data_IF_663573771920
#
_entry.id   IF_663573771920
#
_cell.length_a   1.000
_cell.length_b   1.000
_cell.length_c   1.000
_cell.angle_alpha   90.00
_cell.angle_beta   90.00
_cell.angle_gamma   90.00
#
_symmetry.space_group_name_H-M   'P 1'
#
loop_
_entity.id
_entity.type
_entity.pdbx_description
1 polymer ?
#
# COMPACT_ATOMS: atom_id res chain seq x y z
N UNK A 1 8.87 -7.91 10.28
CA UNK A 1 8.40 -6.44 9.74
C UNK A 1 7.90 -5.68 8.45
N UNK A 2 7.37 -4.71 8.28
CA UNK A 2 7.24 -4.24 7.00
C UNK A 2 7.70 -3.25 6.83
N UNK A 3 8.20 -3.09 5.20
CA UNK A 3 8.61 -1.53 4.91
C UNK A 3 8.29 -1.36 3.34
N UNK A 4 8.13 -0.38 2.86
CA UNK A 4 7.30 -0.39 1.88
C UNK A 4 8.39 0.83 1.03
N UNK A 5 8.85 0.72 -0.09
CA UNK A 5 10.12 1.39 -0.88
C UNK A 5 9.32 2.34 -1.93
N UNK A 6 9.81 3.52 -1.97
CA UNK A 6 9.09 4.93 -2.68
C UNK A 6 8.62 4.61 -3.71
N UNK A 7 9.63 3.26 -4.35
CA UNK A 7 9.15 2.72 -5.58
C UNK A 7 8.02 2.30 -5.98
N UNK A 8 7.64 1.72 -4.72
CA UNK A 8 5.84 1.10 -4.57
C UNK A 8 5.83 -0.35 -4.36
N UNK A 9 7.13 -0.63 -3.85
CA UNK A 9 7.62 -2.20 -3.50
C UNK A 9 7.15 -2.34 -1.83
N UNK A 10 6.28 -3.27 -1.31
CA UNK A 10 6.52 -3.85 -0.26
C UNK A 10 7.37 -5.06 0.33
N UNK A 11 8.09 -4.83 0.87
CA UNK A 11 9.27 -5.75 1.32
C UNK A 11 8.62 -6.30 2.46
N UNK A 12 8.77 -7.46 2.83
CA UNK A 12 9.11 -8.61 4.21
C UNK A 12 9.86 -8.75 5.08
N UNK A 13 10.55 -8.61 6.14
CA UNK A 13 11.59 -8.83 6.95
C UNK A 13 11.14 -10.69 7.20
N UNK A 14 12.04 -10.89 6.78
CA UNK A 14 11.94 -12.78 7.40
C UNK A 14 13.19 -13.08 8.66
N UNK A 15 14.22 -13.02 8.75
CA UNK A 15 15.33 -13.23 9.49
C UNK A 15 16.74 -12.62 8.81
N UNK A 16 17.49 -12.68 9.74
CA UNK A 16 18.89 -12.25 9.70
C UNK A 16 19.44 -12.75 8.81
N UNK A 17 19.58 -14.32 8.51
CA UNK A 17 19.76 -15.04 7.36
C UNK A 17 19.56 -14.84 5.68
N UNK A 18 17.88 -14.60 5.77
CA UNK A 18 17.21 -14.63 4.45
C UNK A 18 16.63 -13.10 4.13
N UNK A 19 16.76 -12.01 5.03
CA UNK A 19 17.22 -10.72 5.00
C UNK A 19 15.16 -10.19 4.43
N UNK A 20 15.22 -9.23 3.86
CA UNK A 20 14.06 -8.88 3.04
C UNK A 20 13.79 -9.15 1.89
N UNK A 21 12.21 -9.57 1.72
CA UNK A 21 12.14 -10.27 0.53
C UNK A 21 10.45 -9.23 -0.04
N UNK A 22 10.29 -9.63 -1.21
CA UNK A 22 9.01 -9.13 -1.77
C UNK A 22 8.10 -9.56 -1.10
N UNK A 23 6.72 -9.00 -1.09
CA UNK A 23 5.65 -9.12 -0.39
C UNK A 23 4.47 -9.11 -1.60
N UNK A 24 4.37 -7.96 -2.10
CA UNK A 24 3.58 -7.25 -2.68
C UNK A 24 3.51 -6.19 -3.48
N UNK A 25 3.07 -6.05 -4.51
CA UNK A 25 3.20 -4.68 -5.10
C UNK A 25 1.74 -4.01 -5.31
N UNK A 26 1.58 -2.58 -4.99
CA UNK A 26 -0.13 -2.30 -5.48
C UNK A 26 -0.62 -2.24 -7.33
N UNK A 27 0.20 -2.39 -7.82
CA UNK A 27 -0.07 -2.08 -9.75
C UNK A 27 0.76 -3.90 -10.54
N UNK A 28 -0.27 -4.50 -10.46
CA UNK A 28 0.25 -5.64 -11.81
C UNK A 28 0.86 -5.19 -12.57
N UNK A 29 1.24 -3.72 -13.19
CA UNK A 29 1.79 -3.12 -14.20
C UNK A 29 3.80 -3.09 -14.63
N UNK A 30 3.93 -3.55 -12.85
CA UNK A 30 5.13 -3.52 -12.00
C UNK A 30 5.97 -4.53 -12.60
N UNK A 31 7.09 -4.75 -13.38
CA UNK A 31 7.82 -5.31 -13.60
C UNK A 31 9.22 -5.28 -13.00
N UNK A 32 10.04 -6.13 -12.46
CA UNK A 32 11.32 -5.76 -11.45
C UNK A 32 12.40 -5.16 -12.92
N UNK A 33 12.53 -5.83 -13.88
CA UNK A 33 13.11 -5.38 -14.74
C UNK A 33 13.13 -4.24 -15.65
N UNK A 34 12.29 -3.17 -14.88
CA UNK A 34 11.92 -1.68 -15.78
C UNK A 34 12.59 -1.08 -14.76
N UNK A 35 11.77 -0.77 -13.47
CA UNK A 35 12.05 0.30 -12.78
C UNK A 35 12.72 -0.31 -10.98
N UNK A 36 13.11 -1.06 -11.08
CA UNK A 36 13.23 -1.60 -9.90
C UNK A 36 14.27 -0.21 -8.98
N UNK A 37 13.79 0.32 -7.85
CA UNK A 37 15.03 1.36 -7.17
C UNK A 37 14.92 2.50 -8.15
N UNK A 38 13.52 3.03 -8.73
CA UNK A 38 13.68 4.72 -9.58
C UNK A 38 12.60 5.34 -8.61
N UNK A 39 13.18 6.21 -8.82
CA UNK A 39 12.57 7.41 -7.87
C UNK A 39 11.95 8.79 -8.33
N UNK A 40 12.14 8.20 -9.30
CA UNK A 40 10.94 9.40 -10.83
C UNK A 40 9.58 8.65 -10.38
N UNK A 41 8.83 10.27 -9.87
CA UNK A 41 7.75 11.16 -9.75
C UNK A 41 6.71 10.78 -10.28
N UNK A 42 7.24 10.60 -11.70
CA UNK A 42 6.06 10.88 -13.03
C UNK A 42 5.67 9.19 -13.16
N UNK A 43 6.36 8.10 -12.52
CA UNK A 43 6.13 6.95 -12.55
C UNK A 43 5.22 6.91 -11.68
N UNK A 44 4.56 7.48 -10.36
CA UNK A 44 3.95 7.20 -8.99
C UNK A 44 2.83 7.01 -9.28
N UNK A 45 2.02 7.20 -10.53
CA UNK A 45 0.68 7.07 -11.28
C UNK A 45 0.26 6.32 -11.56
N UNK A 46 1.93 5.47 -12.10
CA UNK A 46 1.36 4.04 -13.23
C UNK A 46 1.61 2.78 -11.64
N UNK A 47 2.99 3.38 -11.25
CA UNK A 47 2.65 2.10 -10.13
C UNK A 47 2.77 2.06 -8.24
N UNK A 48 2.28 3.07 -8.53
CA UNK A 48 1.82 3.43 -7.03
C UNK A 48 2.51 4.47 -6.46
N UNK A 49 1.90 4.95 -5.24
CA UNK A 49 3.11 5.53 -3.74
C UNK A 49 2.56 5.34 -2.43
N UNK A 50 3.17 4.41 -1.84
CA UNK A 50 2.66 3.68 -0.32
C UNK A 50 2.82 4.98 0.56
N UNK A 51 1.63 5.16 1.26
CA UNK A 51 1.58 6.53 2.01
C UNK A 51 2.16 5.71 3.40
N UNK A 52 0.78 4.80 4.09
CA UNK A 52 0.76 4.57 5.24
C UNK A 52 0.52 2.84 5.12
N UNK A 53 0.55 2.29 6.09
CA UNK A 53 0.13 0.81 6.15
C UNK A 53 -0.86 -0.04 7.60
N UNK A 54 -1.25 -0.69 7.75
CA UNK A 54 -1.74 -1.45 9.22
C UNK A 54 -2.13 -3.05 8.44
N UNK A 55 -2.05 -3.67 9.53
CA UNK A 55 -1.95 -5.63 8.98
C UNK A 55 -3.50 -6.08 10.11
N UNK A 56 -4.47 -6.36 9.89
CA UNK A 56 -5.83 -6.95 10.78
C UNK A 56 -4.70 -8.10 10.83
N UNK A 57 -4.55 -8.98 12.00
CA UNK A 57 -4.02 -9.98 12.60
C UNK A 57 -5.30 -10.96 12.44
N UNK A 58 -6.61 -10.96 12.46
CA UNK A 58 -8.00 -11.81 12.28
C UNK A 58 -7.58 -12.36 10.93
N UNK A 59 -7.22 -11.85 10.05
CA UNK A 59 -7.98 -11.95 8.51
C UNK A 59 -6.36 -12.16 8.03
N UNK A 60 -5.40 -12.02 8.55
CA UNK A 60 -4.33 -11.82 7.66
C UNK A 60 -3.93 -11.14 6.55
N UNK A 61 -4.89 -10.06 6.79
CA UNK A 61 -5.14 -8.47 5.66
C UNK A 61 -3.84 -7.78 5.52
N UNK A 62 -3.71 -7.35 4.93
CA UNK A 62 -2.64 -6.00 5.09
C UNK A 62 -3.17 -5.03 3.66
N UNK A 63 -3.41 -3.90 4.84
CA UNK A 63 -3.67 -2.53 4.41
C UNK A 63 -2.96 -1.30 3.89
N UNK A 64 -3.22 -0.98 3.13
CA UNK A 64 -1.90 0.22 2.50
C UNK A 64 -2.79 1.41 2.14
N UNK A 65 -2.84 3.04 2.25
CA UNK A 65 -3.30 3.84 1.33
C UNK A 65 -1.86 4.29 0.88
N UNK A 66 -2.51 4.57 -0.82
CA UNK A 66 -1.90 5.07 -1.70
C UNK A 66 -2.14 6.06 -2.12
N UNK A 67 -1.35 6.95 -2.70
CA UNK A 67 -1.32 8.06 -3.14
C UNK A 67 -2.19 8.53 -4.40
N UNK A 68 -2.28 7.34 -5.12
CA UNK A 68 -2.95 7.35 -6.37
C UNK A 68 -3.97 6.00 -6.49
N UNK A 69 -3.95 5.19 -5.69
CA UNK A 69 -4.98 3.99 -5.47
C UNK A 69 -5.88 4.14 -4.76
N UNK A 70 -5.43 5.08 -3.58
CA UNK A 70 -6.68 5.19 -2.73
C UNK A 70 -6.09 3.72 -1.32
N UNK A 71 -7.20 3.73 -0.60
CA UNK A 71 -6.95 2.84 0.48
C UNK A 71 -7.04 1.16 -0.83
N UNK A 72 -5.92 0.43 0.07
CA UNK A 72 -5.62 -1.15 -1.00
C UNK A 72 -5.85 -2.21 0.25
N UNK A 73 -6.19 -3.43 -0.49
CA UNK A 73 -5.60 -4.51 0.74
C UNK A 73 -5.25 -5.53 -0.02
N UNK A 74 -4.33 -6.07 0.46
CA UNK A 74 -3.21 -7.41 -0.02
C UNK A 74 -3.55 -8.61 0.72
N UNK A 75 -4.44 -9.69 0.44
CA UNK A 75 -4.36 -11.09 1.07
C UNK A 75 -3.27 -11.41 1.72
N UNK A 76 -3.20 -12.66 2.52
CA UNK A 76 -1.93 -13.14 2.68
C UNK A 76 -1.12 -13.92 1.76
N UNK A 77 -2.27 -14.57 1.11
CA UNK A 77 -1.43 -14.98 -0.45
C UNK A 77 -1.26 -13.94 -1.60
N UNK A 78 -1.78 -13.15 -1.23
CA UNK A 78 -1.77 -12.04 -2.88
C UNK A 78 -0.76 -11.50 -2.96
N UNK A 79 -0.48 -11.48 -4.36
CA UNK A 79 0.67 -10.57 -4.79
C UNK A 79 0.63 -9.11 -5.28
N UNK A 80 -0.04 -8.98 -5.43
CA UNK A 80 -1.06 -7.58 -5.87
C UNK A 80 -1.79 -6.94 -5.26
N UNK A 81 -2.32 -6.07 -4.82
CA UNK A 81 -3.23 -5.19 -4.28
C UNK A 81 -4.58 -5.09 -4.78
N UNK A 82 -5.57 -5.16 -3.96
CA UNK A 82 -6.64 -4.63 -4.43
C UNK A 82 -7.30 -2.79 -3.85
N UNK A 83 -8.00 -2.25 -5.06
CA UNK A 83 -8.56 -0.95 -4.56
C UNK A 83 -9.93 -1.51 -3.66
N UNK A 84 -9.86 -1.04 -2.58
CA UNK A 84 -11.50 -1.18 -1.43
C UNK A 84 -12.08 0.36 -1.69
N UNK A 85 -11.03 1.15 -1.88
CA UNK A 85 -11.86 2.52 -1.95
C UNK A 85 -10.89 3.40 -2.45
N UNK A 86 -11.10 4.92 -3.46
CA UNK A 86 -10.15 5.14 -3.94
C UNK A 86 -10.84 6.75 -3.68
N UNK A 87 -11.87 7.30 -3.23
CA UNK A 87 -12.56 8.73 -3.91
C UNK A 87 -13.55 8.40 -2.78
N UNK A 88 -14.96 10.12 -2.28
CA UNK A 88 -15.72 9.90 -1.70
C UNK A 88 -16.32 10.75 -2.19
N UNK A 89 -17.66 10.61 -2.58
CA UNK A 89 -17.88 12.27 -3.17
C UNK A 89 -17.71 12.87 -4.49
N UNK A 90 -17.11 11.69 -5.27
CA UNK A 90 -16.42 11.81 -6.33
C UNK A 90 -14.90 12.35 -6.29
N UNK A 91 -14.68 12.68 -5.13
CA UNK A 91 -13.36 13.63 -4.66
C UNK A 91 -12.21 12.42 -4.50
N UNK A 92 -11.28 12.22 -5.71
CA UNK A 92 -9.99 11.04 -5.16
C UNK A 92 -9.29 11.32 -4.08
N UNK A 93 -9.36 10.05 -3.27
CA UNK A 93 -8.03 10.62 -2.06
C UNK A 93 -6.75 10.24 -2.52
N UNK A 94 -5.92 11.73 -2.21
CA UNK A 94 -4.17 11.92 -2.41
C UNK A 94 -3.49 11.28 -1.41
N UNK A 95 -3.82 11.58 0.04
CA UNK A 95 -2.25 11.63 0.89
C UNK A 95 -3.37 10.34 2.25
N UNK A 96 -3.32 9.42 1.69
CA UNK A 96 -3.51 8.37 3.05
C UNK A 96 -2.29 8.25 3.72
N UNK A 97 -1.90 8.23 4.33
CA UNK A 97 -0.54 8.52 5.51
C UNK A 97 -0.39 7.80 6.54
N UNK A 98 -1.74 7.31 7.18
CA UNK A 98 -1.70 6.55 7.99
C UNK A 98 -3.44 6.02 7.94
N UNK A 99 -3.36 4.98 8.70
CA UNK A 99 -4.48 3.92 8.41
C UNK A 99 -4.41 3.03 10.17
N UNK A 100 -5.77 2.94 10.33
CA UNK A 100 -5.66 1.74 12.07
C UNK A 100 -6.81 1.25 11.95
N UNK A 101 -6.58 -0.06 12.28
CA UNK A 101 -8.12 -1.37 11.56
C UNK A 101 -8.05 -1.96 13.52
N UNK A 102 -9.59 -1.65 14.03
CA UNK A 102 -10.35 -2.32 14.81
C UNK A 102 -10.26 -3.31 14.72
N UNK A 103 -9.53 -4.18 15.47
CA UNK A 103 -8.99 -5.56 15.18
C UNK A 103 -10.61 -6.42 15.50
N UNK A 104 -11.05 -5.90 16.37
CA UNK A 104 -12.39 -6.83 16.86
C UNK A 104 -13.62 -6.36 16.06
N UNK A 105 -13.57 -5.62 15.24
CA UNK A 105 -14.67 -5.13 14.45
C UNK A 105 -14.22 -4.93 12.63
N UNK A 106 -13.16 -4.68 12.28
CA UNK A 106 -12.74 -4.91 10.86
C UNK A 106 -12.79 -3.55 10.55
N UNK A 107 -13.31 -2.65 11.29
CA UNK A 107 -13.54 -0.98 10.84
C UNK A 107 -11.64 -0.60 10.48
N UNK A 108 -11.97 0.05 9.25
CA UNK A 108 -10.65 1.04 8.96
C UNK A 108 -10.55 1.82 9.55
N UNK A 109 -10.12 2.91 9.90
CA UNK A 109 -9.77 4.12 10.00
C UNK A 109 -8.61 4.80 9.44
N UNK A 110 -8.86 5.72 8.34
CA UNK A 110 -8.04 6.63 7.48
C UNK A 110 -7.88 7.87 7.53
N UNK A 111 -7.02 8.81 7.55
CA UNK A 111 -6.95 10.15 7.04
C UNK A 111 -6.34 10.42 5.51
N UNK A 112 -7.41 11.04 4.89
CA UNK A 112 -6.53 12.01 3.79
C UNK A 112 -6.12 12.93 4.39
N UNK A 113 -4.69 13.64 3.99
CA UNK A 113 -4.10 14.96 4.33
C UNK A 113 -3.94 15.92 3.37
N UNK A 114 -4.29 15.49 1.94
CA UNK A 114 -4.49 16.52 0.80
C UNK A 114 -5.24 17.51 0.88
N UNK A 115 -4.80 18.86 0.14
CA UNK A 115 -5.37 20.36 -0.06
C UNK A 115 -6.44 20.38 -0.46
N UNK A 116 -7.31 19.22 -0.43
CA UNK A 116 -8.52 19.09 -1.56
C UNK A 116 -9.38 19.75 -0.49
N UNK A 117 -9.51 19.48 0.95
CA UNK A 117 -10.25 19.56 2.18
C UNK A 117 -9.51 20.71 3.11
#
# INVERSE_FOLDING_TARGET
>A
MLEYLMDGWILKWHEPKLGWKEFAVPSSIRKRELHDGSTDPNLEPIYGRLLGLDFNPVTCDLYTGDAYFGLLMIGPNDSIAQTIVSSIEGIPFKFINRLDIDNRTGVIYFTDSSTIF
#
